data_IF_048154737303
#
_entry.id   IF_048154737303
#
_cell.length_a   1.000
_cell.length_b   1.000
_cell.length_c   1.000
_cell.angle_alpha   90.00
_cell.angle_beta   90.00
_cell.angle_gamma   90.00
#
_symmetry.space_group_name_H-M   'P 1'
#
loop_
_entity.id
_entity.type
_entity.pdbx_description
1 polymer ?
#
# COMPACT_ATOMS: atom_id res chain seq x y z
N UNK A 1 -11.14 11.68 -9.87
CA UNK A 1 -9.80 11.51 -9.19
C UNK A 1 -9.30 9.89 -9.54
N UNK A 2 -10.12 8.93 -10.07
CA UNK A 2 -10.06 7.92 -10.60
C UNK A 2 -9.06 7.70 -12.15
N UNK A 3 -8.32 8.99 -12.83
CA UNK A 3 -8.59 8.90 -14.00
C UNK A 3 -6.60 9.06 -14.63
N UNK A 4 -5.58 8.82 -12.83
CA UNK A 4 -4.84 9.44 -13.49
C UNK A 4 -3.83 8.08 -12.05
N UNK A 5 -2.79 7.66 -12.07
CA UNK A 5 -1.73 6.42 -11.38
C UNK A 5 -2.38 5.08 -12.16
N UNK A 6 -2.13 4.53 -11.10
CA UNK A 6 -2.32 2.72 -11.92
C UNK A 6 -3.49 2.34 -12.42
N UNK A 7 -4.66 3.22 -11.65
CA UNK A 7 -6.18 2.92 -12.14
C UNK A 7 -6.44 3.00 -13.12
N UNK A 8 -5.79 4.58 -13.43
CA UNK A 8 -5.91 5.11 -15.24
C UNK A 8 -5.63 3.92 -15.97
N UNK A 9 -4.00 3.57 -15.86
CA UNK A 9 -3.67 2.71 -16.52
C UNK A 9 -4.50 1.37 -16.51
N UNK A 10 -4.77 0.86 -15.41
CA UNK A 10 -6.01 -0.19 -15.57
C UNK A 10 -6.82 0.21 -16.37
N UNK A 11 -7.52 0.86 -15.90
CA UNK A 11 -8.85 1.48 -17.38
C UNK A 11 -8.58 0.86 -18.38
N UNK A 12 -7.60 1.92 -18.82
CA UNK A 12 -7.45 2.17 -20.50
C UNK A 12 -6.62 0.16 -20.66
N UNK A 13 -5.90 -0.29 -19.70
CA UNK A 13 -5.06 -1.82 -20.22
C UNK A 13 -5.78 -3.31 -20.14
N UNK A 14 -7.43 -2.98 -19.59
CA UNK A 14 -7.84 -3.99 -19.22
C UNK A 14 -9.84 -3.77 -19.44
N UNK A 15 -10.31 -4.95 -19.45
CA UNK A 15 -11.94 -4.69 -19.63
C UNK A 15 -12.05 -6.18 -19.08
N UNK A 16 -13.20 -6.42 -17.96
CA UNK A 16 -14.13 -7.29 -17.55
C UNK A 16 -12.54 -8.58 -17.38
N UNK A 17 -11.53 -8.04 -17.01
CA UNK A 17 -10.35 -9.09 -16.14
C UNK A 17 -9.46 -9.67 -17.03
N UNK A 18 -10.18 -8.59 -18.51
CA UNK A 18 -9.00 -9.66 -19.37
C UNK A 18 -7.63 -8.24 -20.01
N UNK A 19 -6.84 -8.41 -19.96
CA UNK A 19 -5.92 -7.44 -20.59
C UNK A 19 -6.19 -7.09 -22.55
N UNK A 20 -6.32 -5.58 -22.53
CA UNK A 20 -6.88 -5.22 -23.84
C UNK A 20 -5.52 -5.68 -24.88
N UNK A 21 -5.58 -6.24 -25.89
CA UNK A 21 -4.97 -6.59 -27.08
C UNK A 21 -4.59 -5.34 -28.09
N UNK A 22 -3.31 -5.15 -28.93
CA UNK A 22 -3.18 -4.49 -29.52
C UNK A 22 -4.35 -3.68 -31.05
N UNK A 23 -5.15 -4.81 -31.21
CA UNK A 23 -6.28 -4.83 -32.17
C UNK A 23 -7.11 -4.08 -31.84
N UNK A 24 -7.50 -4.26 -29.98
CA UNK A 24 -8.45 -3.75 -29.42
C UNK A 24 -8.25 -2.17 -29.21
N UNK A 25 -7.26 -2.01 -28.92
CA UNK A 25 -6.49 -0.37 -28.70
C UNK A 25 -6.66 -0.16 -29.78
N UNK A 26 -6.12 -0.21 -30.75
CA UNK A 26 -6.76 0.28 -32.15
C UNK A 26 -7.87 0.40 -33.13
N UNK A 27 -8.79 -0.51 -32.19
CA UNK A 27 -10.22 -0.69 -32.66
C UNK A 27 -11.10 0.74 -31.84
N UNK A 28 -12.14 1.42 -32.91
CA UNK A 28 -12.76 2.43 -32.06
C UNK A 28 -13.71 1.19 -30.93
N UNK A 29 -13.48 1.36 -29.86
CA UNK A 29 -14.26 0.23 -28.97
C UNK A 29 -15.37 1.17 -29.01
N UNK A 30 -16.60 0.77 -28.62
CA UNK A 30 -18.37 1.54 -28.38
C UNK A 30 -18.53 0.55 -26.88
N UNK A 31 -18.54 1.11 -25.34
CA UNK A 31 -18.89 0.57 -24.54
C UNK A 31 -20.45 1.18 -24.45
N UNK A 32 -21.16 0.17 -23.92
CA UNK A 32 -22.74 0.91 -24.00
C UNK A 32 -22.70 1.92 -23.02
N UNK A 33 -23.01 3.19 -23.25
CA UNK A 33 -23.05 4.23 -22.50
C UNK A 33 -22.12 5.11 -22.25
N UNK A 34 -21.23 4.46 -23.08
CA UNK A 34 -19.69 6.01 -23.38
C UNK A 34 -19.75 5.68 -24.59
N UNK A 35 -18.88 7.52 -25.06
CA UNK A 35 -18.82 7.87 -25.93
C UNK A 35 -17.45 7.03 -26.86
N UNK A 36 -17.68 6.93 -27.90
CA UNK A 36 -16.50 6.01 -28.52
C UNK A 36 -14.93 7.02 -28.22
N UNK A 37 -14.20 6.34 -27.41
CA UNK A 37 -12.70 6.58 -27.63
C UNK A 37 -11.92 6.66 -28.49
N UNK A 38 -11.18 6.51 -29.18
CA UNK A 38 -10.30 6.35 -30.33
C UNK A 38 -9.04 5.66 -29.59
N UNK A 39 -8.96 4.06 -29.90
CA UNK A 39 -7.74 3.38 -29.35
C UNK A 39 -6.64 4.02 -29.33
N UNK A 40 -6.02 5.04 -30.10
CA UNK A 40 -5.16 5.64 -30.09
C UNK A 40 -5.09 7.09 -29.09
N UNK A 41 -5.74 7.55 -28.87
CA UNK A 41 -6.05 8.72 -27.82
C UNK A 41 -5.76 7.82 -26.43
N UNK A 42 -6.69 6.56 -26.15
CA UNK A 42 -6.58 5.73 -25.01
C UNK A 42 -4.90 5.60 -25.04
N UNK A 43 -4.21 4.81 -25.97
CA UNK A 43 -2.80 4.81 -25.88
C UNK A 43 -1.71 5.88 -25.76
N UNK A 44 -1.89 6.97 -26.19
CA UNK A 44 -1.25 8.21 -25.96
C UNK A 44 -1.82 8.42 -24.09
N UNK A 45 -3.04 8.07 -23.66
CA UNK A 45 -3.38 8.52 -22.30
C UNK A 45 -2.28 7.67 -21.28
N UNK A 46 -2.47 6.34 -21.66
CA UNK A 46 -2.16 4.98 -20.84
C UNK A 46 -0.54 5.94 -20.72
N UNK A 47 0.16 5.98 -22.04
CA UNK A 47 1.78 6.23 -22.12
C UNK A 47 2.09 7.61 -21.06
N UNK A 48 0.87 9.00 -21.58
CA UNK A 48 1.34 9.50 -20.38
C UNK A 48 1.11 9.05 -18.95
N UNK A 49 -0.31 8.37 -18.77
CA UNK A 49 0.03 8.07 -17.32
C UNK A 49 1.20 7.32 -16.81
N UNK A 50 1.58 6.46 -17.56
CA UNK A 50 2.88 5.59 -17.37
C UNK A 50 4.13 6.56 -16.83
N UNK A 51 4.57 7.38 -17.73
CA UNK A 51 4.97 8.36 -17.61
C UNK A 51 5.19 9.32 -16.05
N UNK A 52 3.62 9.75 -15.48
CA UNK A 52 3.52 10.19 -14.50
C UNK A 52 3.67 9.24 -13.32
N UNK A 53 3.60 7.69 -13.48
CA UNK A 53 3.87 7.08 -11.94
C UNK A 53 5.10 7.25 -12.27
N UNK A 54 6.29 7.02 -13.07
CA UNK A 54 7.64 6.49 -13.58
C UNK A 54 8.06 8.24 -12.61
N UNK A 55 7.52 9.23 -12.97
CA UNK A 55 7.69 10.58 -12.23
C UNK A 55 7.62 10.54 -10.63
N UNK A 56 6.51 9.97 -10.14
CA UNK A 56 6.20 9.89 -8.84
C UNK A 56 7.15 8.85 -8.16
N UNK A 57 7.14 7.75 -8.57
CA UNK A 57 8.24 6.47 -8.14
C UNK A 57 9.50 7.19 -8.26
N UNK A 58 9.94 8.04 -9.10
CA UNK A 58 11.43 8.69 -8.91
C UNK A 58 11.16 9.66 -7.89
N UNK A 59 10.51 10.56 -7.41
CA UNK A 59 10.70 11.06 -6.36
C UNK A 59 10.39 10.38 -5.03
N UNK A 60 9.65 9.40 -5.25
CA UNK A 60 9.86 8.77 -3.59
C UNK A 60 10.98 8.08 -3.61
N UNK A 61 11.82 7.75 -4.51
CA UNK A 61 13.25 7.28 -4.70
C UNK A 61 14.20 8.20 -3.91
N UNK A 62 14.17 9.72 -4.76
CA UNK A 62 14.63 10.55 -4.32
C UNK A 62 14.47 10.99 -2.55
N UNK A 63 12.89 11.37 -2.14
CA UNK A 63 12.60 11.36 -0.80
C UNK A 63 13.59 10.42 0.10
N UNK A 64 13.35 9.14 -0.50
CA UNK A 64 13.92 8.27 0.43
C UNK A 64 15.35 8.06 0.35
N UNK A 65 16.24 8.50 -0.54
CA UNK A 65 17.39 8.35 -0.77
C UNK A 65 18.86 9.69 -0.52
N UNK A 66 17.68 10.72 -0.45
CA UNK A 66 18.10 12.45 0.03
C UNK A 66 18.79 12.71 -1.63
N UNK A 67 18.87 11.84 -2.92
CA UNK A 67 19.68 12.36 -4.15
C UNK A 67 18.78 14.05 -5.00
N UNK A 68 19.44 14.15 -4.34
CA UNK A 68 19.60 16.02 -5.30
C UNK A 68 19.79 15.92 -6.65
N UNK A 69 20.28 15.32 -7.12
CA UNK A 69 20.65 15.03 -8.66
C UNK A 69 18.91 14.91 -9.50
N UNK A 70 18.60 13.84 -8.50
CA UNK A 70 17.28 13.34 -9.27
C UNK A 70 16.20 13.83 -8.51
N UNK A 71 16.22 14.68 -7.74
CA UNK A 71 15.39 15.88 -7.54
C UNK A 71 15.39 17.29 -7.99
N UNK A 72 16.75 17.75 -8.69
CA UNK A 72 16.73 18.90 -9.64
C UNK A 72 16.58 18.53 -11.25
N UNK A 73 16.69 17.09 -11.42
CA UNK A 73 16.17 16.32 -12.67
C UNK A 73 14.46 16.24 -12.67
N UNK A 74 13.51 15.87 -11.66
CA UNK A 74 12.11 16.18 -11.21
C UNK A 74 11.43 17.21 -11.78
N UNK A 75 12.18 18.63 -10.43
CA UNK A 75 12.50 20.06 -10.67
C UNK A 75 11.76 20.61 -12.09
N UNK A 76 12.84 19.89 -12.88
CA UNK A 76 13.28 20.90 -14.38
C UNK A 76 12.43 20.06 -15.24
N UNK A 77 11.78 19.28 -15.45
CA UNK A 77 10.66 18.05 -16.04
C UNK A 77 9.76 17.93 -16.02
N UNK A 78 8.82 18.04 -14.47
CA UNK A 78 7.51 17.79 -14.22
C UNK A 78 6.62 18.59 -12.99
N UNK A 79 6.09 19.81 -13.44
CA UNK A 79 6.11 21.31 -12.85
C UNK A 79 4.95 20.90 -11.45
N UNK A 80 4.15 19.69 -11.67
CA UNK A 80 3.54 19.33 -10.44
C UNK A 80 4.38 18.62 -9.55
N UNK A 81 5.28 18.37 -9.51
CA UNK A 81 6.13 17.20 -8.74
C UNK A 81 6.72 18.74 -8.03
N UNK A 82 7.04 19.89 -7.97
CA UNK A 82 7.60 21.22 -7.85
C UNK A 82 6.90 21.70 -6.26
N UNK A 83 5.80 21.09 -5.84
CA UNK A 83 4.62 21.38 -5.12
C UNK A 83 4.93 20.05 -3.87
N UNK A 84 5.09 18.51 -4.64
CA UNK A 84 5.12 17.74 -4.05
C UNK A 84 6.62 17.82 -3.47
N UNK A 85 7.46 18.13 -3.97
CA UNK A 85 9.04 18.50 -3.94
C UNK A 85 9.25 19.98 -1.87
N UNK A 86 8.35 20.66 -2.71
CA UNK A 86 8.39 21.65 -1.82
C UNK A 86 7.77 21.27 -0.43
N UNK A 87 6.40 20.85 -0.23
CA UNK A 87 5.51 19.76 0.52
C UNK A 87 6.46 18.75 1.33
N UNK A 88 7.32 18.16 0.88
CA UNK A 88 8.58 17.40 1.47
C UNK A 88 9.39 18.52 2.16
N UNK A 89 10.01 19.60 1.73
CA UNK A 89 10.89 20.36 2.20
C UNK A 89 9.95 21.10 3.31
N UNK A 90 8.94 21.38 3.34
CA UNK A 90 8.12 22.11 4.58
C UNK A 90 7.26 21.31 5.69
N UNK A 91 6.93 19.77 5.15
CA UNK A 91 6.79 18.84 6.30
C UNK A 91 7.90 18.13 6.91
N UNK A 92 9.03 18.25 6.09
CA UNK A 92 10.22 17.12 6.74
C UNK A 92 11.38 18.30 7.05
N UNK A 93 11.52 19.41 6.88
CA UNK A 93 11.85 20.84 6.97
C UNK A 93 13.62 20.52 6.72
N UNK A 94 14.06 19.64 7.16
CA UNK A 94 15.66 19.08 6.99
C UNK A 94 15.99 17.93 6.46
N UNK A 95 15.02 17.61 5.38
CA UNK A 95 15.10 16.66 4.46
C UNK A 95 15.96 16.78 2.97
N UNK A 96 15.71 18.25 2.96
CA UNK A 96 16.10 18.42 1.46
C UNK A 96 17.18 19.20 1.75
N UNK A 97 17.13 20.29 2.56
CA UNK A 97 18.63 21.45 2.51
C UNK A 97 19.82 20.91 3.53
N UNK A 98 19.64 19.37 3.71
CA UNK A 98 21.02 18.42 4.28
C UNK A 98 21.69 17.48 3.68
N UNK A 99 20.30 17.05 2.13
CA UNK A 99 21.05 15.95 0.70
C UNK A 99 20.48 14.74 1.87
N UNK A 100 19.56 14.59 3.07
CA UNK A 100 19.60 13.49 3.72
C UNK A 100 18.09 13.08 3.45
N UNK A 101 18.07 11.55 2.95
CA UNK A 101 16.98 10.96 2.61
C UNK A 101 16.32 10.84 3.75
N UNK A 102 14.83 10.18 3.50
CA UNK A 102 13.97 9.91 4.64
C UNK A 102 14.46 8.64 5.17
N UNK A 103 15.38 7.30 4.22
CA UNK A 103 15.83 6.38 5.10
C UNK A 103 17.63 6.61 6.10
N UNK A 104 18.06 7.77 5.61
CA UNK A 104 18.95 7.50 6.36
C UNK A 104 18.24 8.59 7.88
N UNK A 105 17.29 9.35 7.71
CA UNK A 105 16.62 9.77 8.57
C UNK A 105 16.45 9.56 9.76
N UNK A 106 15.78 8.17 9.45
CA UNK A 106 15.31 6.95 10.43
C UNK A 106 16.11 6.20 10.87
N UNK A 107 17.57 5.91 10.33
CA UNK A 107 18.64 5.38 10.88
C UNK A 107 19.54 6.43 12.22
N UNK A 108 18.71 7.70 11.98
CA UNK A 108 19.32 9.06 13.31
C UNK A 108 18.31 9.11 14.54
N UNK A 109 17.74 7.89 14.19
CA UNK A 109 16.79 8.39 15.46
C UNK A 109 16.72 8.99 16.84
N UNK A 110 18.08 8.85 17.19
CA UNK A 110 18.82 9.28 18.48
C UNK A 110 19.25 10.52 18.75
N UNK A 111 19.51 11.29 17.16
CA UNK A 111 20.04 12.80 17.32
C UNK A 111 19.25 13.63 17.49
N UNK A 112 19.85 14.27 17.37
CA UNK A 112 19.25 16.48 17.93
C UNK A 112 18.27 16.57 17.31
N UNK A 113 18.16 16.07 15.53
CA UNK A 113 17.04 16.62 14.73
C UNK A 113 16.18 15.42 14.47
N UNK A 114 16.37 14.13 15.05
CA UNK A 114 15.17 12.88 14.95
C UNK A 114 14.03 13.58 14.91
N UNK A 115 13.22 13.01 13.93
CA UNK A 115 11.70 12.94 14.22
C UNK A 115 10.97 12.39 15.54
N UNK A 116 12.11 10.89 15.65
CA UNK A 116 12.03 10.08 16.84
C UNK A 116 12.99 10.11 17.41
N UNK A 117 12.71 10.76 18.70
CA UNK A 117 13.91 10.85 19.66
C UNK A 117 14.52 9.42 20.25
N UNK A 118 13.76 8.19 19.96
CA UNK A 118 14.32 7.07 20.19
C UNK A 118 14.19 6.15 19.56
N UNK A 119 14.54 5.36 19.82
CA UNK A 119 14.76 3.95 18.35
C UNK A 119 13.06 2.85 18.87
N UNK A 120 12.63 3.41 19.92
CA UNK A 120 10.90 2.45 20.40
C UNK A 120 10.15 3.13 19.71
N UNK A 121 10.26 4.54 19.52
CA UNK A 121 9.22 5.60 18.90
C UNK A 121 9.41 5.79 17.07
N UNK A 122 10.61 5.35 16.72
CA UNK A 122 10.89 4.73 15.54
C UNK A 122 9.89 3.72 15.15
N UNK A 123 10.55 2.12 15.91
CA UNK A 123 9.64 1.25 15.58
C UNK A 123 8.80 1.11 15.92
N UNK A 124 7.93 1.74 16.76
CA UNK A 124 6.28 2.16 17.13
C UNK A 124 5.31 2.54 15.63
N UNK A 125 6.03 4.07 15.49
CA UNK A 125 5.91 4.51 14.05
C UNK A 125 5.72 3.98 13.33
N UNK A 126 6.79 3.20 12.77
CA UNK A 126 6.83 2.43 11.36
C UNK A 126 6.05 1.11 11.35
N UNK A 127 6.05 0.49 12.31
CA UNK A 127 5.14 -0.85 13.06
C UNK A 127 3.75 -0.44 12.90
N UNK A 128 3.35 0.91 13.68
CA UNK A 128 1.94 0.87 14.01
C UNK A 128 1.22 1.80 12.81
N UNK A 129 2.06 3.11 12.80
CA UNK A 129 2.06 3.50 11.65
C UNK A 129 1.84 3.43 10.62
N UNK A 130 3.02 2.22 9.57
CA UNK A 130 3.35 1.61 8.69
C UNK A 130 2.07 0.18 8.36
N UNK A 131 2.13 -0.58 9.01
CA UNK A 131 1.54 -2.21 8.47
C UNK A 131 0.43 -2.10 9.50
N UNK A 132 0.46 -1.38 11.04
CA UNK A 132 -1.39 -1.23 10.91
C UNK A 132 -2.10 -0.94 10.21
N UNK A 133 -1.96 0.38 9.79
CA UNK A 133 -2.65 1.39 8.98
C UNK A 133 -2.75 0.94 7.89
N UNK A 134 -1.85 -0.22 7.26
CA UNK A 134 -1.78 -0.48 5.72
C UNK A 134 -3.57 -2.41 5.55
N UNK A 135 -3.20 -3.21 7.26
CA UNK A 135 -4.32 -3.83 7.71
C UNK A 135 -5.14 -3.18 8.02
N UNK A 136 -5.93 -1.73 8.35
CA UNK A 136 -7.12 -1.30 8.94
C UNK A 136 -7.37 -0.42 7.39
N UNK A 137 -6.81 -0.20 6.64
CA UNK A 137 -7.42 0.56 5.83
C UNK A 137 -7.41 -1.05 4.27
N UNK A 138 -7.32 -1.62 4.39
CA UNK A 138 -7.47 -3.23 3.69
C UNK A 138 -8.85 -4.23 4.53
N UNK A 139 -9.00 -4.02 5.32
CA UNK A 139 -10.25 -4.27 6.24
C UNK A 139 -11.30 -3.74 6.24
N UNK A 140 -11.09 -2.69 6.87
CA UNK A 140 -12.27 -1.25 6.65
C UNK A 140 -12.63 -0.55 5.47
N UNK A 141 -11.62 -0.14 4.93
CA UNK A 141 -12.22 0.44 3.56
C UNK A 141 -12.26 -0.52 2.88
N UNK A 142 -11.25 -1.05 1.78
CA UNK A 142 -10.94 -1.52 0.72
C UNK A 142 -11.94 -2.77 0.50
N UNK A 143 -11.77 -3.56 1.72
CA UNK A 143 -12.70 -4.89 1.58
C UNK A 143 -14.09 -4.61 2.00
N UNK A 144 -14.00 -3.93 3.41
CA UNK A 144 -14.89 -3.98 4.58
C UNK A 144 -15.87 -2.66 4.10
N UNK A 145 -15.78 -1.72 3.28
CA UNK A 145 -16.75 -0.94 2.73
C UNK A 145 -17.60 -1.63 1.72
N UNK A 146 -17.17 -2.24 0.72
CA UNK A 146 -17.72 -3.08 -0.51
C UNK A 146 -18.45 -4.41 0.10
N UNK A 147 -18.07 -4.63 1.27
CA UNK A 147 -18.64 -6.05 1.65
C UNK A 147 -19.90 -5.53 2.69
N UNK A 148 -19.84 -4.30 3.57
CA UNK A 148 -20.88 -3.71 4.17
C UNK A 148 -21.98 -3.43 3.23
N UNK A 149 -21.93 -2.67 2.32
CA UNK A 149 -22.41 -2.35 1.68
C UNK A 149 -23.64 -3.08 0.90
N UNK A 150 -22.58 -4.31 0.09
CA UNK A 150 -23.61 -5.51 -0.38
C UNK A 150 -24.43 -6.56 0.65
N UNK A 151 -23.64 -6.39 1.85
CA UNK A 151 -24.47 -7.29 3.05
C UNK A 151 -25.24 -6.10 3.91
N UNK A 152 -25.79 -5.21 3.54
CA UNK A 152 -26.90 -4.19 3.51
C UNK A 152 -26.74 -3.15 5.24
N UNK A 153 -25.59 -3.35 5.56
CA UNK A 153 -24.89 -2.73 6.76
C UNK A 153 -23.65 -1.71 6.62
N UNK A 154 -24.22 -1.31 5.31
CA UNK A 154 -23.33 -0.01 4.77
C UNK A 154 -23.81 1.35 5.63
N UNK A 155 -22.78 1.95 6.29
CA UNK A 155 -22.50 3.52 7.05
C UNK A 155 -22.76 4.78 6.14
N UNK A 156 -22.17 5.65 6.95
CA UNK A 156 -22.06 6.97 6.94
C UNK A 156 -20.37 7.02 6.62
N UNK A 157 -19.56 7.25 5.79
CA UNK A 157 -18.24 7.78 5.63
C UNK A 157 -18.53 8.89 6.75
N UNK A 158 -16.74 9.81 7.44
CA UNK A 158 -16.39 10.32 8.46
C UNK A 158 -16.31 11.70 7.23
N UNK A 159 -16.52 11.52 5.98
CA UNK A 159 -17.35 13.07 5.33
C UNK A 159 -18.55 13.30 5.24
N UNK A 160 -19.82 12.53 5.91
CA UNK A 160 -21.35 12.60 5.56
C UNK A 160 -21.60 11.79 4.58
N UNK A 161 -20.96 11.05 3.79
CA UNK A 161 -21.58 10.52 2.64
C UNK A 161 -21.96 8.80 3.00
N UNK A 162 -22.86 8.64 2.17
CA UNK A 162 -23.30 7.02 2.50
C UNK A 162 -22.06 5.61 1.62
N UNK A 163 -21.57 4.85 2.45
CA UNK A 163 -20.49 4.16 1.56
C UNK A 163 -20.84 3.57 0.53
N UNK A 164 -20.31 3.69 -0.81
CA UNK A 164 -20.08 2.74 -1.59
C UNK A 164 -19.54 1.15 -2.10
N UNK A 165 -20.06 0.64 -2.92
CA UNK A 165 -19.53 -0.42 -2.89
C UNK A 165 -18.80 -0.26 -3.90
N UNK A 166 -18.39 0.99 -5.00
CA UNK A 166 -17.52 1.27 -5.84
C UNK A 166 -16.29 1.49 -5.30
N UNK A 167 -16.26 1.77 -4.30
CA UNK A 167 -14.25 1.71 -3.35
C UNK A 167 -14.00 0.47 -3.63
N UNK A 168 -13.40 -0.26 -4.74
CA UNK A 168 -13.02 -0.89 -4.96
C UNK A 168 -11.56 -0.74 -5.65
N UNK A 169 -10.67 -1.45 -5.51
CA UNK A 169 -9.20 -1.56 -6.64
C UNK A 169 -9.52 -2.26 -7.65
N UNK A 170 -8.88 -2.21 -8.59
CA UNK A 170 -8.69 -3.06 -9.87
C UNK A 170 -10.03 -3.60 -10.03
N UNK A 171 -11.29 -3.04 -10.61
CA UNK A 171 -12.07 -3.68 -10.72
C UNK A 171 -12.24 -4.13 -12.13
N UNK A 172 -11.62 -3.46 -12.95
CA UNK A 172 -11.17 -3.77 -14.88
C UNK A 172 -10.34 -4.99 -14.91
N UNK A 173 -9.40 -5.37 -14.29
CA UNK A 173 -8.75 -6.05 -14.14
C UNK A 173 -8.70 -7.21 -13.40
N UNK A 174 -9.82 -7.28 -12.65
CA UNK A 174 -10.41 -7.90 -11.33
C UNK A 174 -9.15 -8.60 -10.51
N UNK A 175 -8.24 -7.76 -10.42
CA UNK A 175 -6.98 -8.26 -9.55
C UNK A 175 -7.01 -7.84 -8.41
N UNK A 176 -8.47 -7.71 -7.10
CA UNK A 176 -8.24 -6.54 -5.94
C UNK A 176 -7.61 -7.61 -4.82
N UNK A 177 -7.66 -8.89 -4.89
CA UNK A 177 -7.28 -9.64 -4.59
C UNK A 177 -5.52 -9.97 -4.31
N UNK A 178 -5.57 -9.48 -5.84
CA UNK A 178 -3.61 -9.49 -5.78
C UNK A 178 -3.16 -8.18 -4.68
N UNK A 179 -3.71 -7.21 -5.46
CA UNK A 179 -3.40 -5.99 -4.90
C UNK A 179 -3.15 -6.46 -3.20
N UNK A 180 -4.60 -6.56 -2.79
CA UNK A 180 -4.60 -6.68 -1.05
C UNK A 180 -3.75 -7.67 -0.55
N UNK A 181 -3.37 -8.89 -1.42
CA UNK A 181 -2.33 -9.37 -1.11
C UNK A 181 -0.89 -9.03 -1.37
N UNK A 182 -0.70 -8.22 -1.87
CA UNK A 182 0.61 -7.27 -2.18
C UNK A 182 0.64 -6.43 -0.99
N UNK A 183 -0.28 -6.08 -0.84
CA UNK A 183 -0.30 -4.88 0.43
C UNK A 183 0.21 -5.33 1.76
N UNK A 184 -0.38 -6.78 2.58
CA UNK A 184 0.02 -7.79 3.39
C UNK A 184 1.02 -8.64 2.48
N UNK A 185 1.89 -8.64 2.34
CA UNK A 185 3.38 -9.00 1.94
C UNK A 185 4.47 -7.57 1.74
N UNK A 186 3.44 -6.51 1.85
CA UNK A 186 4.39 -5.25 1.80
C UNK A 186 4.66 -5.18 3.89
N UNK A 187 3.67 -5.60 4.31
CA UNK A 187 3.61 -5.71 6.22
C UNK A 187 5.01 -6.81 6.41
N UNK A 188 4.75 -8.18 5.18
CA UNK A 188 5.50 -9.16 5.56
C UNK A 188 6.91 -8.78 5.25
N UNK A 189 7.16 -8.19 4.02
CA UNK A 189 8.64 -7.87 3.97
C UNK A 189 8.82 -6.53 4.93
N UNK A 190 8.33 -5.60 5.73
CA UNK A 190 9.07 -5.00 7.11
C UNK A 190 9.07 -5.64 8.00
N UNK A 191 8.52 -6.90 8.41
CA UNK A 191 8.78 -7.86 9.86
C UNK A 191 10.26 -8.77 9.11
N UNK A 192 10.13 -9.51 8.30
CA UNK A 192 11.26 -10.05 7.56
C UNK A 192 12.40 -9.72 7.43
N UNK A 193 12.66 -7.75 6.51
CA UNK A 193 13.71 -7.45 6.35
C UNK A 193 13.90 -8.13 5.06
N UNK A 194 13.24 -8.11 4.41
CA UNK A 194 13.19 -9.04 3.02
C UNK A 194 11.97 -8.88 1.61
N UNK A 195 12.35 -8.55 0.50
CA UNK A 195 11.23 -8.83 -0.68
C UNK A 195 11.11 -9.91 -0.85
N UNK A 196 11.54 -11.10 -0.65
CA UNK A 196 11.50 -12.59 -0.72
C UNK A 196 10.16 -12.91 -0.37
N UNK A 197 9.26 -12.82 -1.04
CA UNK A 197 7.35 -13.25 -0.24
C UNK A 197 7.83 -14.58 0.61
N UNK A 198 8.14 -15.05 -0.37
CA UNK A 198 8.56 -16.89 -0.27
C UNK A 198 9.47 -17.01 0.74
N UNK A 199 9.96 -16.15 1.79
CA UNK A 199 10.98 -16.36 2.39
C UNK A 199 10.26 -16.89 3.78
N UNK A 200 10.56 -17.98 4.53
CA UNK A 200 10.23 -18.65 5.55
C UNK A 200 10.68 -18.42 6.85
N UNK A 201 11.80 -17.78 6.68
CA UNK A 201 12.99 -17.40 7.94
C UNK A 201 13.34 -15.84 7.55
N UNK A 202 12.85 -15.19 8.37
CA UNK A 202 13.40 -13.37 9.04
C UNK A 202 15.02 -13.30 8.70
N UNK A 203 15.66 -12.24 8.35
CA UNK A 203 16.93 -12.01 8.01
C UNK A 203 16.84 -11.79 9.22
N UNK A 204 18.80 -11.23 9.74
CA UNK A 204 19.20 -11.40 11.10
C UNK A 204 19.34 -10.14 11.39
N UNK A 205 18.40 -9.12 11.01
CA UNK A 205 18.49 -7.78 11.54
C UNK A 205 17.07 -7.12 11.43
N UNK A 206 15.79 -8.12 11.10
CA UNK A 206 14.71 -7.87 11.07
C UNK A 206 13.97 -7.53 12.16
N UNK A 207 12.81 -6.90 12.19
CA UNK A 207 11.91 -6.81 13.67
C UNK A 207 11.48 -8.29 13.70
N UNK A 208 11.56 -9.16 12.99
CA UNK A 208 11.19 -10.16 13.87
C UNK A 208 12.06 -11.36 14.37
N UNK A 209 12.88 -11.24 14.15
CA UNK A 209 14.52 -11.56 14.93
C UNK A 209 15.31 -10.48 16.02
N UNK A 210 14.78 -9.20 15.85
CA UNK A 210 14.83 -8.81 17.30
C UNK A 210 13.40 -8.95 18.41
N UNK A 211 12.59 -9.25 18.32
CA UNK A 211 11.66 -9.26 18.75
C UNK A 211 11.47 -11.16 19.29
N UNK A 212 12.03 -11.53 18.74
CA UNK A 212 12.81 -13.67 19.29
C UNK A 212 14.09 -12.98 20.01
N UNK A 213 15.08 -12.63 19.56
CA UNK A 213 16.23 -12.31 20.76
C UNK A 213 16.13 -11.45 22.05
N UNK A 214 15.17 -10.18 22.19
CA UNK A 214 14.09 -10.14 23.53
C UNK A 214 12.93 -10.40 23.86
N UNK A 215 12.71 -11.58 23.29
CA UNK A 215 11.62 -12.85 24.04
C UNK A 215 10.48 -12.03 24.06
N UNK A 216 9.78 -11.33 22.94
CA UNK A 216 8.40 -11.02 22.67
C UNK A 216 7.72 -12.27 22.78
N UNK A 217 6.63 -12.12 23.71
CA UNK A 217 6.25 -13.28 24.20
C UNK A 217 4.62 -13.62 22.58
N UNK A 218 4.67 -12.67 22.05
CA UNK A 218 3.41 -12.53 21.14
C UNK A 218 3.78 -12.65 19.54
N UNK A 219 5.39 -13.26 19.45
CA UNK A 219 6.30 -13.96 18.80
C UNK A 219 5.25 -14.73 17.77
N UNK A 220 4.85 -15.61 17.74
CA UNK A 220 4.24 -16.74 17.28
C UNK A 220 2.56 -16.51 17.15
N UNK A 221 2.24 -15.30 17.93
CA UNK A 221 1.06 -15.26 17.68
C UNK A 221 1.08 -14.23 16.16
N UNK A 222 2.03 -12.99 16.00
CA UNK A 222 1.89 -12.62 15.49
C UNK A 222 2.44 -13.01 13.86
N UNK A 223 2.61 -14.02 14.21
CA UNK A 223 3.70 -14.58 12.96
C UNK A 223 2.50 -15.82 12.79
N UNK A 224 1.54 -16.30 12.86
CA UNK A 224 0.71 -16.83 12.47
C UNK A 224 -0.60 -16.05 11.90
N UNK A 225 -0.55 -14.83 12.85
CA UNK A 225 -1.58 -13.41 12.01
C UNK A 225 -1.44 -13.65 10.46
N UNK A 226 -0.09 -13.02 10.56
CA UNK A 226 0.77 -12.46 9.16
C UNK A 226 0.74 -13.80 8.15
N UNK A 227 0.25 -15.33 8.52
CA UNK A 227 0.33 -16.23 7.65
C UNK A 227 -0.98 -16.47 7.47
N UNK A 228 -2.19 -16.85 7.68
CA UNK A 228 -3.30 -16.62 7.78
C UNK A 228 -3.83 -15.61 7.20
N UNK A 229 -3.60 -14.64 7.39
CA UNK A 229 -3.94 -13.03 6.26
C UNK A 229 -3.56 -13.34 4.90
N UNK A 230 -2.56 -14.10 4.54
CA UNK A 230 -1.82 -13.82 3.61
C UNK A 230 -2.68 -15.28 2.76
N UNK A 231 -2.65 -15.91 3.52
CA UNK A 231 -3.85 -17.31 3.19
C UNK A 231 -5.05 -17.47 3.35
N UNK A 232 -5.68 -16.34 3.54
CA UNK A 232 -6.87 -16.24 3.57
C UNK A 232 -7.00 -15.57 1.92
N UNK A 233 -6.60 -14.22 1.78
CA UNK A 233 -6.09 -14.22 0.23
C UNK A 233 -6.00 -14.94 -0.64
N UNK A 234 -4.47 -15.38 -0.38
CA UNK A 234 -4.50 -16.29 -1.73
C UNK A 234 -5.76 -17.37 -1.83
N UNK A 235 -6.70 -18.08 -0.79
CA UNK A 235 -7.58 -18.71 -0.91
C UNK A 235 -8.84 -17.78 -1.67
N UNK A 236 -9.04 -16.71 -1.44
CA UNK A 236 -10.02 -15.93 -2.30
C UNK A 236 -9.42 -15.06 -3.96
N UNK A 237 -8.09 -15.30 -3.86
CA UNK A 237 -7.93 -15.61 -5.48
C UNK A 237 -8.06 -16.66 -6.02
N UNK A 238 -7.68 -17.76 -5.49
CA UNK A 238 -8.09 -18.94 -6.28
C UNK A 238 -9.11 -19.32 -6.04
N UNK A 239 -10.42 -18.58 -5.63
CA UNK A 239 -12.07 -19.15 -5.65
C UNK A 239 -12.41 -19.02 -7.07
N UNK A 240 -11.62 -18.25 -8.08
CA UNK A 240 -11.74 -17.27 -9.29
C UNK A 240 -13.12 -16.58 -9.21
N UNK A 241 -13.35 -16.21 -8.01
CA UNK A 241 -14.44 -15.05 -7.84
C UNK A 241 -13.56 -13.65 -8.08
N UNK A 242 -13.90 -12.96 -8.71
CA UNK A 242 -13.60 -11.43 -8.98
C UNK A 242 -14.22 -10.44 -7.37
N UNK A 243 -13.78 -9.91 -6.93
CA UNK A 243 -13.93 -9.18 -5.40
C UNK A 243 -15.56 -7.96 -5.62
N UNK A 244 -14.86 -7.38 -7.17
CA UNK A 244 -15.64 -6.20 -8.03
C UNK A 244 -17.32 -6.87 -8.02
N UNK A 245 -17.11 -7.97 -8.36
CA UNK A 245 -18.63 -8.82 -8.73
C UNK A 245 -18.90 -9.48 -7.85
N UNK A 246 -18.68 -9.82 -7.24
CA UNK A 246 -19.32 -10.49 -5.62
C UNK A 246 -18.42 -9.95 -4.10
N UNK A 247 -18.78 -8.54 -3.77
CA UNK A 247 -18.16 -8.42 -2.43
C UNK A 247 -19.15 -9.06 -1.25
N UNK A 248 -19.77 -9.40 -0.89
CA UNK A 248 -20.67 -9.98 -0.28
C UNK A 248 -20.12 -11.49 -0.12
N UNK A 249 -19.19 -12.21 -0.49
CA UNK A 249 -19.10 -13.47 -0.67
C UNK A 249 -18.10 -14.02 0.83
N UNK A 250 -18.40 -15.32 1.26
CA UNK A 250 -18.33 -15.85 2.47
C UNK A 250 -16.70 -15.46 2.75
N UNK A 251 -15.95 -15.53 1.76
CA UNK A 251 -14.32 -15.46 1.68
C UNK A 251 -13.46 -13.84 1.51
N UNK A 252 -14.36 -13.13 1.52
CA UNK A 252 -14.09 -11.81 2.00
C UNK A 252 -14.06 -11.16 2.75
N UNK A 253 -15.37 -11.81 4.24
CA UNK A 253 -15.45 -12.16 5.34
C UNK A 253 -14.06 -12.48 6.24
N UNK A 254 -14.03 -13.86 5.58
CA UNK A 254 -12.96 -14.38 5.98
C UNK A 254 -11.42 -13.48 6.10
N UNK A 255 -10.92 -12.69 4.71
CA UNK A 255 -9.92 -12.29 4.54
C UNK A 255 -10.04 -10.85 5.94
N UNK A 256 -11.18 -10.08 5.99
CA UNK A 256 -11.79 -8.86 6.44
C UNK A 256 -11.05 -9.78 7.97
N UNK A 257 -11.63 -10.81 8.67
CA UNK A 257 -11.72 -11.42 9.95
C UNK A 257 -10.38 -11.62 10.42
N UNK A 258 -9.14 -12.05 9.50
CA UNK A 258 -7.83 -12.63 9.34
C UNK A 258 -7.00 -11.53 9.14
N UNK A 259 -7.23 -10.12 8.43
CA UNK A 259 -6.26 -9.03 8.49
C UNK A 259 -6.63 -8.45 9.76
N UNK A 260 -8.04 -8.14 10.21
CA UNK A 260 -8.15 -7.44 11.36
C UNK A 260 -7.26 -8.30 12.43
N UNK A 261 -7.67 -9.18 12.87
CA UNK A 261 -6.73 -10.01 13.51
C UNK A 261 -5.17 -10.13 13.66
N UNK A 262 -4.21 -9.47 12.78
CA UNK A 262 -2.94 -9.63 12.02
C UNK A 262 -3.03 -7.98 12.69
N UNK A 263 -3.62 -6.98 12.43
CA UNK A 263 -3.66 -5.81 13.22
C UNK A 263 -3.30 -6.01 14.44
N UNK A 264 -4.80 -6.47 15.53
CA UNK A 264 -4.14 -6.63 16.60
C UNK A 264 -3.27 -7.17 17.41
N UNK A 265 -2.62 -8.03 16.81
CA UNK A 265 -1.42 -8.54 16.81
C UNK A 265 0.37 -7.13 16.47
N UNK A 266 -0.15 -6.76 15.47
CA UNK A 266 0.76 -5.49 15.26
C UNK A 266 0.75 -4.50 15.87
N UNK A 267 -0.98 -3.83 16.49
CA UNK A 267 -0.60 -3.06 17.61
C UNK A 267 0.10 -3.22 19.17
N UNK A 268 -0.18 -5.03 19.65
CA UNK A 268 0.91 -5.53 20.75
C UNK A 268 1.82 -5.75 20.67
N UNK A 269 2.69 -5.94 19.52
CA UNK A 269 4.38 -5.86 19.38
C UNK A 269 4.61 -4.35 19.36
N UNK A 270 4.28 -3.46 19.04
CA UNK A 270 3.83 -1.72 18.56
C UNK A 270 4.30 -1.39 20.16
N UNK A 271 3.21 -1.70 20.67
CA UNK A 271 3.18 -2.03 22.49
C UNK A 271 4.42 -2.03 23.07
N UNK A 272 4.55 -3.36 22.67
CA UNK A 272 6.14 -3.89 23.21
C UNK A 272 7.20 -3.25 22.91
N UNK A 273 7.55 -2.92 21.43
CA UNK A 273 8.62 -2.37 20.77
C UNK A 273 8.73 -0.78 22.14
N UNK A 274 7.69 -0.33 22.01
CA UNK A 274 7.69 0.85 23.61
C UNK A 274 8.19 0.90 24.06
N UNK A 275 7.73 -0.45 24.87
CA UNK A 275 7.84 -0.94 26.55
C UNK A 275 9.52 -1.33 26.52
N UNK A 276 9.96 -1.77 25.06
CA UNK A 276 11.59 -2.40 25.28
C UNK A 276 12.77 -1.36 25.94
N UNK A 277 13.20 -2.34 27.19
CA UNK A 277 13.84 -1.42 27.15
C UNK A 277 15.55 -2.45 27.11
N UNK A 278 16.03 -1.95 26.08
CA UNK A 278 17.34 -1.96 25.98
C UNK A 278 18.74 -1.61 26.97
N UNK A 279 19.06 -2.55 27.68
CA UNK A 279 20.60 -2.37 28.73
C UNK A 279 21.41 -2.18 27.33
N UNK A 280 22.13 -0.71 27.93
CA UNK A 280 23.48 -0.70 26.52
C UNK A 280 24.38 -1.29 27.16
#
# INVERSE_FOLDING_TARGET
DSVIGFHGLEFVLFRNGAARTAAMLNANETEEGMTSVKGIDELAFAAAVAGDIYNMTSLLQYGWNGDATLGSWLTSNCNWVINGLKDLEDSAGALSSAGIGYGQFLLNATGEKAWFPTWQETLENVFVGGCSSICQEVYTQKLGQAYRVATGHGGITEEGKKESKDYIESPYSKRSFIDYQDNIYSIKNSLYGTRDVTATTPVANSLMTIMKKYNYSGYSALNTALDEAIAALESAKKSGIAFVDNPAHAQVKTCIDKINTLDDELNKAGSWFRALKVSK
#
